data_IF_690046297284
#
_entry.id   IF_690046297284
#
_cell.length_a   1.000
_cell.length_b   1.000
_cell.length_c   1.000
_cell.angle_alpha   90.00
_cell.angle_beta   90.00
_cell.angle_gamma   90.00
#
_symmetry.space_group_name_H-M   'P 1'
#
loop_
_entity.id
_entity.type
_entity.pdbx_description
1 polymer ?
#
# COMPACT_ATOMS: atom_id res chain seq x y z
N UNK A 1 -10.80 13.56 -74.44
CA UNK A 1 -10.89 13.69 -73.30
C UNK A 1 -10.73 13.12 -71.96
N UNK A 2 -9.42 13.17 -70.96
CA UNK A 2 -9.80 12.30 -70.09
C UNK A 2 -8.97 10.67 -70.37
N UNK A 3 -7.87 10.96 -70.29
CA UNK A 3 -7.06 9.86 -69.60
C UNK A 3 -7.10 9.62 -67.83
N UNK A 4 -7.81 8.43 -67.01
CA UNK A 4 -7.09 8.09 -66.27
C UNK A 4 -6.87 6.51 -65.99
N UNK A 5 -5.11 6.82 -65.54
CA UNK A 5 -4.59 5.77 -65.16
C UNK A 5 -5.20 5.74 -63.33
N UNK A 6 -4.84 4.64 -62.44
CA UNK A 6 -4.16 4.61 -61.27
C UNK A 6 -4.67 2.86 -60.87
N UNK A 7 -3.70 2.11 -60.82
CA UNK A 7 -2.84 1.70 -60.02
C UNK A 7 -2.68 0.91 -59.11
N UNK A 8 -2.15 -0.64 -59.01
CA UNK A 8 -2.32 -1.39 -58.42
C UNK A 8 -2.21 -1.60 -56.88
N UNK A 9 -3.00 -2.27 -55.98
CA UNK A 9 -3.12 -1.82 -54.95
C UNK A 9 -2.12 -2.95 -54.16
N UNK A 10 -0.42 -2.79 -53.73
CA UNK A 10 0.22 -4.01 -53.31
C UNK A 10 -0.80 -4.50 -52.26
N UNK A 11 -0.45 -5.48 -52.15
CA UNK A 11 -1.37 -6.05 -50.69
C UNK A 11 -0.17 -6.05 -49.73
N UNK A 12 -0.31 -5.27 -48.80
CA UNK A 12 0.82 -5.13 -47.26
C UNK A 12 0.01 -6.15 -46.19
N UNK A 13 0.78 -7.26 -46.37
CA UNK A 13 0.38 -8.31 -45.37
C UNK A 13 0.54 -7.91 -44.31
N UNK A 14 -0.31 -7.11 -43.35
CA UNK A 14 0.15 -7.14 -41.75
C UNK A 14 0.21 -7.90 -40.99
N UNK A 15 1.27 -8.62 -40.28
CA UNK A 15 1.27 -10.10 -39.50
C UNK A 15 1.55 -9.02 -38.28
N UNK A 16 0.46 -8.28 -37.44
CA UNK A 16 1.27 -8.67 -36.02
C UNK A 16 0.92 -9.20 -35.34
N UNK A 17 0.83 -10.29 -35.05
CA UNK A 17 0.57 -11.27 -33.68
C UNK A 17 0.80 -10.38 -32.37
N UNK A 18 0.18 -9.55 -32.02
CA UNK A 18 0.16 -8.82 -30.52
C UNK A 18 -0.50 -10.09 -29.56
N UNK A 19 0.16 -10.36 -28.80
CA UNK A 19 0.19 -11.21 -27.80
C UNK A 19 -1.21 -10.63 -26.91
N UNK A 20 -2.30 -10.76 -26.07
CA UNK A 20 -3.74 -10.68 -25.84
C UNK A 20 -3.28 -9.66 -24.62
N UNK A 21 -2.96 -8.58 -24.52
CA UNK A 21 -2.91 -7.12 -23.68
C UNK A 21 -3.74 -7.88 -22.15
N UNK A 22 -2.91 -8.30 -20.81
CA UNK A 22 -3.29 -8.29 -20.15
C UNK A 22 -4.37 -7.15 -19.30
N UNK A 23 -5.00 -7.32 -18.50
CA UNK A 23 -6.03 -6.24 -17.85
C UNK A 23 -5.13 -5.46 -16.87
N UNK A 24 -4.54 -5.83 -16.30
CA UNK A 24 -3.64 -5.48 -15.03
C UNK A 24 -2.32 -5.13 -14.82
N UNK A 25 -1.91 -5.09 -16.17
CA UNK A 25 0.12 -4.83 -16.97
C UNK A 25 -0.72 -3.42 -17.65
N UNK A 26 0.27 -2.15 -17.26
CA UNK A 26 0.27 -0.77 -17.26
C UNK A 26 0.58 -1.32 -19.08
N UNK A 27 0.51 -0.90 -20.27
CA UNK A 27 1.18 -1.05 -21.38
C UNK A 27 2.08 0.45 -22.33
N UNK A 28 2.84 0.46 -22.88
CA UNK A 28 3.20 1.62 -23.18
C UNK A 28 2.09 1.97 -23.99
N UNK A 29 2.15 3.65 -24.18
CA UNK A 29 1.38 4.13 -24.99
C UNK A 29 -0.24 4.67 -23.97
N UNK A 30 -0.78 3.81 -22.91
CA UNK A 30 -1.21 3.80 -21.66
C UNK A 30 -1.69 5.42 -21.05
N UNK A 31 -2.82 6.03 -20.57
CA UNK A 31 -3.02 6.80 -19.63
C UNK A 31 -3.28 6.41 -18.56
N UNK A 32 -2.37 6.49 -17.89
CA UNK A 32 -3.00 6.38 -16.39
C UNK A 32 -3.12 7.59 -15.26
N UNK A 33 -4.35 7.49 -14.37
CA UNK A 33 -4.77 8.06 -13.36
C UNK A 33 -4.12 8.09 -11.79
N UNK A 34 -2.89 9.07 -11.95
CA UNK A 34 -1.92 9.28 -10.64
C UNK A 34 -3.02 10.16 -10.00
N UNK A 35 -3.24 9.88 -8.62
CA UNK A 35 -3.84 10.78 -7.38
C UNK A 35 -3.17 10.85 -6.44
N UNK A 36 -2.95 11.67 -6.14
CA UNK A 36 -1.43 12.48 -4.92
C UNK A 36 -2.26 12.37 -3.45
N UNK A 37 -1.23 12.07 -2.15
CA UNK A 37 -1.92 12.07 -1.21
C UNK A 37 -2.47 13.11 -0.73
N UNK A 38 -2.74 14.53 -1.81
CA UNK A 38 -3.67 15.42 -1.25
C UNK A 38 -4.65 15.33 -2.26
N UNK A 39 -4.96 14.30 -2.23
CA UNK A 39 -6.55 14.32 -3.51
C UNK A 39 -6.56 14.49 -4.12
N UNK A 40 -5.34 15.26 -5.25
CA UNK A 40 -5.81 15.80 -6.28
C UNK A 40 -5.17 14.95 -7.60
N UNK A 41 -5.88 14.34 -8.54
CA UNK A 41 -5.77 13.56 -9.68
C UNK A 41 -5.04 14.28 -10.64
N UNK A 42 -4.02 13.61 -11.81
CA UNK A 42 -3.89 14.06 -13.00
C UNK A 42 -3.23 12.75 -14.16
N UNK A 43 -3.37 13.18 -14.91
CA UNK A 43 -3.72 12.07 -16.15
C UNK A 43 -2.46 12.21 -16.94
N UNK A 44 -1.47 10.87 -17.21
CA UNK A 44 -0.11 10.79 -17.87
C UNK A 44 0.13 9.34 -18.73
N UNK A 45 0.70 9.90 -20.03
CA UNK A 45 0.76 9.26 -20.60
C UNK A 45 1.97 7.75 -20.64
N UNK A 46 1.75 6.66 -20.30
CA UNK A 46 3.26 5.65 -20.55
C UNK A 46 4.03 5.47 -22.05
N UNK A 47 5.25 6.19 -21.27
CA UNK A 47 6.12 5.99 -22.14
C UNK A 47 7.59 4.42 -22.26
N UNK A 48 7.86 4.62 -23.13
CA UNK A 48 7.97 2.71 -23.34
C UNK A 48 9.39 2.27 -22.62
N UNK A 49 10.00 2.85 -21.92
CA UNK A 49 11.07 2.30 -20.86
C UNK A 49 11.56 2.27 -19.28
N UNK A 50 10.27 3.01 -18.79
CA UNK A 50 10.35 3.16 -17.95
C UNK A 50 9.57 2.27 -16.30
N UNK A 51 10.07 1.39 -15.79
CA UNK A 51 9.43 0.91 -14.66
C UNK A 51 9.32 1.09 -13.68
N UNK A 52 9.87 2.34 -13.06
CA UNK A 52 10.33 3.03 -11.25
C UNK A 52 9.89 4.51 -11.47
N UNK A 53 9.20 5.25 -10.86
CA UNK A 53 8.66 6.56 -11.06
C UNK A 53 8.74 7.22 -9.48
N UNK A 54 9.46 8.38 -9.28
CA UNK A 54 9.15 9.20 -7.87
C UNK A 54 8.25 10.44 -8.19
N UNK A 55 7.64 10.65 -7.43
CA UNK A 55 7.04 12.24 -7.32
C UNK A 55 7.84 13.40 -7.22
N UNK A 56 8.16 14.12 -8.43
CA UNK A 56 9.17 15.47 -7.69
C UNK A 56 8.29 16.42 -7.99
N UNK A 57 7.60 17.30 -7.24
CA UNK A 57 7.00 18.77 -7.11
C UNK A 57 5.76 18.47 -8.25
N UNK A 58 5.23 17.39 -8.03
CA UNK A 58 3.66 17.08 -8.75
C UNK A 58 4.02 16.51 -10.40
N UNK A 59 5.06 16.14 -10.53
CA UNK A 59 5.46 15.20 -11.75
C UNK A 59 6.06 13.84 -11.64
N UNK A 60 6.01 13.16 -12.39
CA UNK A 60 6.62 11.95 -12.02
C UNK A 60 7.75 11.89 -12.67
N UNK A 61 8.95 11.66 -11.75
CA UNK A 61 10.65 12.00 -12.35
C UNK A 61 10.51 9.99 -12.34
N UNK A 62 11.11 9.82 -13.68
CA UNK A 62 11.87 8.92 -13.89
C UNK A 62 13.41 8.47 -12.84
N UNK A 63 12.91 7.48 -12.47
CA UNK A 63 14.53 6.80 -11.35
C UNK A 63 15.08 5.86 -12.20
N UNK A 64 16.05 6.74 -12.77
CA UNK A 64 17.38 5.93 -13.08
C UNK A 64 18.03 5.54 -12.01
N UNK A 65 18.39 4.45 -12.17
CA UNK A 65 18.60 3.34 -10.90
C UNK A 65 18.18 3.23 -9.96
N UNK A 66 17.88 1.67 -9.69
CA UNK A 66 16.82 0.96 -9.05
C UNK A 66 16.62 1.21 -7.26
N UNK A 67 15.57 1.17 -6.68
CA UNK A 67 15.40 1.65 -5.12
C UNK A 67 16.88 0.80 -5.10
N UNK A 68 17.44 1.83 -4.03
CA UNK A 68 18.50 1.88 -3.11
C UNK A 68 18.81 0.89 -2.80
N UNK A 69 19.34 -0.37 -3.28
CA UNK A 69 19.44 -1.84 -3.10
C UNK A 69 18.98 -1.84 -0.94
N UNK A 70 18.30 -2.13 -0.54
CA UNK A 70 17.97 -2.73 0.94
C UNK A 70 19.16 -3.04 1.20
N UNK A 71 19.84 -2.06 2.58
CA UNK A 71 21.50 -2.16 2.73
C UNK A 71 22.11 -3.62 3.20
N UNK A 72 21.95 -4.61 2.63
CA UNK A 72 22.31 -6.01 2.43
C UNK A 72 23.73 -6.22 3.18
N UNK A 73 23.22 -6.39 4.82
CA UNK A 73 24.38 -6.29 5.62
C UNK A 73 25.43 -8.00 4.97
N UNK A 74 26.79 -7.68 4.93
CA UNK A 74 27.99 -8.63 4.32
C UNK A 74 27.44 -9.58 5.11
N UNK A 75 27.26 -11.07 4.57
CA UNK A 75 27.32 -12.54 5.30
C UNK A 75 28.45 -12.67 5.66
N UNK A 76 28.86 -12.80 6.83
CA UNK A 76 29.62 -12.25 8.11
C UNK A 76 29.92 -13.85 8.46
N UNK A 77 30.70 -14.36 8.06
CA UNK A 77 31.02 -16.39 8.51
C UNK A 77 31.67 -16.08 9.90
N UNK A 78 31.54 -16.70 10.83
CA UNK A 78 31.64 -16.78 12.27
C UNK A 78 33.73 -16.59 12.01
N UNK A 79 33.87 -15.56 12.89
CA UNK A 79 34.81 -14.87 12.82
C UNK A 79 35.91 -13.74 12.19
N UNK A 80 34.70 -12.81 11.67
CA UNK A 80 34.67 -11.84 10.94
C UNK A 80 34.92 -10.84 12.62
N UNK A 81 36.04 -10.12 12.57
CA UNK A 81 36.07 -8.80 13.33
C UNK A 81 36.45 -7.65 12.75
N UNK A 82 35.15 -6.47 13.10
CA UNK A 82 35.29 -5.47 12.23
C UNK A 82 36.57 -4.45 12.27
N UNK A 83 37.05 -4.39 11.49
CA UNK A 83 38.44 -3.33 11.65
C UNK A 83 38.31 -1.80 12.10
N UNK A 84 37.15 -1.73 12.74
CA UNK A 84 36.80 -0.11 12.77
C UNK A 84 36.16 -0.19 14.51
N UNK A 85 36.64 0.29 15.35
CA UNK A 85 35.92 0.66 16.58
C UNK A 85 35.59 1.94 16.48
N UNK A 86 34.44 2.00 17.81
CA UNK A 86 33.99 3.16 18.43
C UNK A 86 34.52 4.08 19.53
N UNK A 87 35.81 3.54 20.23
CA UNK A 87 35.98 4.18 21.44
C UNK A 87 36.56 5.32 21.57
N UNK A 88 36.98 5.91 20.49
CA UNK A 88 36.93 7.47 20.27
C UNK A 88 35.73 8.38 19.29
N UNK A 89 34.78 7.91 20.10
CA UNK A 89 33.36 8.64 19.37
C UNK A 89 33.05 9.18 20.94
N UNK A 90 33.14 10.69 20.67
CA UNK A 90 32.42 11.63 21.32
C UNK A 90 31.22 12.12 21.47
N UNK A 91 30.14 11.43 21.79
CA UNK A 91 28.42 12.33 21.97
C UNK A 91 28.76 13.60 21.82
N UNK A 92 29.23 14.61 20.80
CA UNK A 92 29.02 16.05 21.04
C UNK A 92 27.77 17.10 20.28
N UNK A 93 26.79 16.01 19.63
CA UNK A 93 25.96 16.50 19.36
C UNK A 93 26.38 17.46 17.83
N UNK A 94 27.45 17.58 17.70
CA UNK A 94 27.94 18.10 16.30
C UNK A 94 28.56 17.20 15.40
N UNK A 95 28.32 16.28 15.08
CA UNK A 95 28.50 15.10 14.04
C UNK A 95 28.10 15.42 12.77
N UNK A 96 26.98 16.18 12.76
CA UNK A 96 26.49 16.74 11.36
C UNK A 96 26.42 17.60 11.59
N UNK A 97 26.87 18.55 10.36
CA UNK A 97 26.91 19.64 9.98
C UNK A 97 25.89 20.45 9.70
N UNK A 98 24.83 19.97 8.95
CA UNK A 98 23.28 20.18 8.43
C UNK A 98 22.31 20.64 9.07
N UNK A 99 21.76 21.27 9.33
CA UNK A 99 20.65 21.52 10.31
C UNK A 99 19.66 21.59 9.84
N UNK A 100 18.18 21.38 10.68
CA UNK A 100 16.96 21.11 10.57
C UNK A 100 16.52 22.02 9.08
N UNK A 101 16.62 23.38 9.37
CA UNK A 101 16.32 24.46 8.72
C UNK A 101 16.45 23.51 7.39
N UNK A 102 17.85 23.50 7.00
CA UNK A 102 18.47 23.14 5.65
C UNK A 102 18.17 22.21 5.13
N UNK A 103 17.62 20.90 5.87
CA UNK A 103 16.63 19.60 5.70
C UNK A 103 15.21 20.05 5.35
N UNK A 104 14.75 21.05 5.83
CA UNK A 104 13.08 21.46 5.52
C UNK A 104 13.70 22.26 4.18
N UNK A 105 14.37 23.14 3.95
CA UNK A 105 14.73 23.56 2.71
C UNK A 105 14.90 22.38 1.30
N UNK A 106 15.48 21.55 1.39
CA UNK A 106 15.92 20.80 0.33
C UNK A 106 14.17 20.16 0.19
N UNK A 107 13.65 19.66 1.24
CA UNK A 107 12.16 19.06 0.94
C UNK A 107 11.13 20.24 0.06
N UNK A 108 11.45 21.35 0.62
CA UNK A 108 10.86 22.06 -0.23
C UNK A 108 11.36 23.17 -1.83
N UNK A 109 12.87 22.31 -1.98
CA UNK A 109 13.33 22.13 -3.34
C UNK A 109 12.59 21.11 -4.13
N UNK A 110 12.01 20.11 -3.12
CA UNK A 110 11.49 18.61 -4.17
C UNK A 110 12.59 18.00 -4.64
N UNK A 111 13.52 17.58 -3.01
CA UNK A 111 14.82 16.93 -3.88
C UNK A 111 14.69 15.54 -2.94
N UNK A 112 14.75 14.82 -3.65
CA UNK A 112 14.63 13.37 -3.69
C UNK A 112 14.46 12.41 -2.18
N UNK A 113 14.13 11.72 -1.51
CA UNK A 113 14.72 11.24 -0.60
C UNK A 113 15.85 10.57 -0.12
N UNK A 114 16.29 10.26 -1.74
CA UNK A 114 17.69 9.42 -1.93
C UNK A 114 19.15 10.61 -1.71
N UNK A 115 18.61 12.06 -2.38
CA UNK A 115 19.61 13.17 -1.95
C UNK A 115 19.79 13.75 -0.90
N UNK A 116 18.80 13.81 -0.27
CA UNK A 116 18.65 13.84 1.53
C UNK A 116 19.91 13.73 2.41
N UNK A 117 19.58 12.05 2.17
CA UNK A 117 20.38 10.94 2.47
C UNK A 117 21.68 10.97 2.16
N UNK A 118 22.15 11.04 0.70
CA UNK A 118 23.46 11.59 0.29
C UNK A 118 23.83 12.38 0.83
N UNK A 119 23.40 13.54 0.93
CA UNK A 119 23.92 14.84 1.33
C UNK A 119 24.20 15.16 3.30
N UNK A 120 23.19 13.67 4.15
CA UNK A 120 23.70 13.85 4.97
C UNK A 120 24.84 12.94 5.82
N UNK A 121 24.92 12.13 4.69
CA UNK A 121 26.61 11.32 4.62
C UNK A 121 27.13 12.20 4.33
N UNK A 122 27.71 13.14 3.38
CA UNK A 122 28.44 14.10 2.91
C UNK A 122 28.41 14.93 4.20
N UNK A 123 27.48 15.63 4.92
CA UNK A 123 28.06 16.92 5.80
C UNK A 123 28.28 15.88 7.17
N UNK A 124 28.49 14.48 7.38
CA UNK A 124 29.06 13.99 8.39
C UNK A 124 30.05 13.15 8.72
N UNK A 125 30.58 14.03 9.79
CA UNK A 125 32.35 14.06 10.08
C UNK A 125 32.39 12.74 10.68
N UNK A 126 31.38 11.89 10.87
CA UNK A 126 31.93 10.62 11.50
C UNK A 126 31.67 9.66 10.72
N UNK A 127 31.53 10.32 9.74
CA UNK A 127 31.09 8.64 8.89
C UNK A 127 32.14 8.11 8.38
N UNK A 128 33.33 8.17 7.80
CA UNK A 128 34.13 7.63 7.43
C UNK A 128 34.96 6.26 8.43
N UNK A 129 34.73 6.75 9.71
CA UNK A 129 35.17 6.07 10.73
C UNK A 129 34.15 5.13 11.00
N UNK A 130 33.08 5.00 10.62
CA UNK A 130 31.83 4.34 10.85
C UNK A 130 32.12 2.49 10.72
N UNK A 131 32.16 1.34 11.15
CA UNK A 131 32.41 0.31 10.77
C UNK A 131 30.82 0.31 9.46
N UNK A 132 31.22 -0.76 8.97
CA UNK A 132 30.12 -1.10 7.47
C UNK A 132 29.16 -1.65 8.40
N UNK A 133 28.57 -2.27 9.63
CA UNK A 133 27.39 -2.21 10.02
C UNK A 133 26.51 -0.78 10.19
N UNK A 134 27.58 -0.52 11.17
CA UNK A 134 27.21 1.04 11.70
C UNK A 134 27.02 2.33 10.64
N UNK A 135 27.28 1.92 9.20
CA UNK A 135 27.24 2.59 7.95
C UNK A 135 25.56 1.90 7.64
N UNK A 136 25.29 0.64 7.43
CA UNK A 136 24.39 0.33 6.93
C UNK A 136 22.98 0.65 7.97
N UNK A 137 23.57 0.32 9.38
CA UNK A 137 22.44 0.64 10.37
C UNK A 137 22.01 2.04 10.17
N UNK A 138 22.72 3.13 10.16
CA UNK A 138 22.55 4.49 9.62
C UNK A 138 21.40 4.64 8.52
N UNK A 139 22.24 4.22 7.29
CA UNK A 139 21.04 4.36 6.16
C UNK A 139 20.05 3.82 6.34
N UNK A 140 19.64 2.46 6.68
CA UNK A 140 18.50 1.93 6.93
C UNK A 140 17.73 2.90 7.92
N UNK A 141 17.80 4.03 8.90
CA UNK A 141 17.32 4.04 9.57
C UNK A 141 16.88 5.60 9.03
N UNK A 142 17.74 6.11 8.11
CA UNK A 142 18.12 7.35 7.31
C UNK A 142 16.90 6.82 6.02
N UNK A 143 16.93 6.30 5.56
CA UNK A 143 15.93 5.76 4.17
C UNK A 143 14.15 5.66 5.18
N UNK A 144 14.25 5.19 5.75
CA UNK A 144 12.98 4.76 6.88
C UNK A 144 11.95 6.12 7.07
N UNK A 145 12.98 7.33 7.17
CA UNK A 145 12.96 8.67 7.71
C UNK A 145 12.70 9.69 6.41
N UNK A 146 13.29 9.23 5.63
CA UNK A 146 13.15 10.08 4.28
C UNK A 146 12.70 9.58 2.91
N UNK A 147 12.78 8.29 3.15
CA UNK A 147 11.83 7.46 2.21
C UNK A 147 10.89 6.82 3.06
N UNK A 148 9.89 6.66 3.23
CA UNK A 148 8.80 6.31 3.94
C UNK A 148 8.32 5.70 2.61
N UNK A 149 8.15 4.52 2.72
CA UNK A 149 7.57 3.50 1.84
C UNK A 149 6.12 2.78 1.86
N UNK A 150 5.68 3.65 1.37
CA UNK A 150 3.68 3.63 1.72
C UNK A 150 3.59 2.07 1.23
N UNK A 151 3.00 1.20 2.29
CA UNK A 151 2.69 -0.05 1.71
C UNK A 151 1.16 0.56 1.99
N UNK A 152 0.54 0.62 0.91
CA UNK A 152 -0.54 1.11 0.85
C UNK A 152 -1.42 0.17 1.78
N UNK A 153 -1.86 -0.13 3.54
CA UNK A 153 -2.79 -0.55 3.68
C UNK A 153 -4.28 -0.73 3.69
N UNK A 154 -4.32 0.81 2.60
CA UNK A 154 -6.10 0.90 2.14
C UNK A 154 -6.17 -0.37 1.05
N UNK A 155 -5.78 -1.52 1.32
CA UNK A 155 -6.35 -2.17 0.77
C UNK A 155 -6.69 -3.78 1.74
N UNK A 156 -6.30 -3.72 2.69
CA UNK A 156 -6.59 -4.61 3.62
C UNK A 156 -7.60 -4.43 4.08
N UNK A 157 -8.44 -5.23 3.41
CA UNK A 157 -10.31 -5.25 4.06
C UNK A 157 -10.27 -6.17 5.35
N UNK A 158 -10.96 -6.10 6.45
CA UNK A 158 -11.43 -7.43 7.50
C UNK A 158 -12.94 -7.45 6.89
N UNK A 159 -12.81 -9.01 6.47
CA UNK A 159 -14.61 -9.29 6.20
C UNK A 159 -14.18 -10.65 6.92
N UNK A 160 -15.44 -10.60 7.82
CA UNK A 160 -15.62 -11.81 8.71
C UNK A 160 -16.10 -12.76 7.92
N UNK A 161 -15.91 -14.18 8.22
CA UNK A 161 -16.14 -15.33 7.33
C UNK A 161 -17.79 -15.57 7.56
N UNK A 162 -18.91 -15.31 8.51
CA UNK A 162 -19.91 -15.38 7.95
C UNK A 162 -20.86 -14.21 6.55
N UNK A 163 -19.70 -13.43 5.81
CA UNK A 163 -20.20 -12.54 5.41
C UNK A 163 -19.86 -13.30 3.81
N UNK A 164 -18.97 -14.63 4.25
CA UNK A 164 -18.25 -15.18 3.05
C UNK A 164 -19.53 -15.83 2.52
N UNK A 165 -20.28 -16.83 3.33
CA UNK A 165 -21.37 -16.73 2.67
C UNK A 165 -22.29 -16.43 2.18
N UNK A 166 -22.76 -14.98 2.49
CA UNK A 166 -23.22 -14.16 1.48
C UNK A 166 -23.07 -13.27 0.18
N UNK A 167 -21.94 -14.00 -0.09
CA UNK A 167 -21.29 -13.69 -1.77
C UNK A 167 -21.88 -14.68 -2.41
N UNK A 168 -22.79 -15.79 -1.82
CA UNK A 168 -23.41 -16.66 -2.79
C UNK A 168 -24.93 -15.64 -3.18
N UNK A 169 -24.92 -15.09 -2.25
CA UNK A 169 -26.57 -14.15 -2.32
C UNK A 169 -26.33 -12.99 -3.93
N UNK A 170 -27.25 -12.41 -4.24
CA UNK A 170 -27.47 -11.12 -4.95
C UNK A 170 -27.67 -9.69 -3.96
N UNK A 171 -27.02 -8.95 -4.14
CA UNK A 171 -26.96 -7.59 -2.95
C UNK A 171 -28.13 -7.14 -2.60
N UNK A 172 -29.50 -7.31 -3.95
CA UNK A 172 -30.51 -6.59 -3.44
C UNK A 172 -31.17 -7.49 -2.52
N UNK A 173 -31.16 -8.79 -2.24
CA UNK A 173 -31.09 -9.93 -1.13
C UNK A 173 -30.68 -9.73 0.29
N UNK A 174 -29.64 -9.27 0.09
CA UNK A 174 -28.42 -9.18 1.58
C UNK A 174 -29.23 -8.07 2.02
N UNK A 175 -30.46 -8.41 3.24
CA UNK A 175 -30.77 -7.67 3.97
C UNK A 175 -30.26 -7.37 5.36
N UNK A 176 -29.11 -6.65 5.44
CA UNK A 176 -28.60 -6.57 6.56
C UNK A 176 -29.59 -6.20 7.94
N UNK A 177 -29.33 -7.06 8.58
CA UNK A 177 -30.12 -6.41 10.08
C UNK A 177 -30.00 -5.63 10.98
N UNK A 178 -31.08 -5.15 11.14
CA UNK A 178 -30.82 -3.81 11.88
C UNK A 178 -30.12 -3.99 12.56
N UNK A 179 -28.88 -3.11 13.33
CA UNK A 179 -27.84 -3.28 14.51
C UNK A 179 -29.19 -2.68 15.52
N UNK A 180 -29.90 -3.43 16.36
CA UNK A 180 -30.98 -3.49 17.32
C UNK A 180 -29.98 -3.80 18.61
N UNK A 181 -29.69 -2.90 19.53
CA UNK A 181 -29.18 -3.30 20.40
C UNK A 181 -29.86 -4.40 21.60
N UNK A 182 -29.02 -4.71 22.64
CA UNK A 182 -29.83 -5.54 23.34
C UNK A 182 -31.09 -4.74 24.20
N UNK A 183 -30.59 -3.66 23.96
CA UNK A 183 -31.27 -2.58 24.78
C UNK A 183 -32.73 -1.92 24.12
N UNK A 184 -32.98 -2.47 22.71
CA UNK A 184 -33.93 -2.16 21.99
C UNK A 184 -34.00 -1.07 21.15
N UNK A 185 -33.12 -0.21 21.63
CA UNK A 185 -32.95 1.70 21.02
C UNK A 185 -32.25 1.11 19.92
N UNK A 186 -32.80 1.91 18.78
CA UNK A 186 -31.69 1.98 17.56
C UNK A 186 -30.58 3.18 17.54
N UNK A 187 -29.76 2.70 16.29
CA UNK A 187 -28.50 3.60 16.52
C UNK A 187 -28.76 5.44 16.74
N UNK A 188 -30.25 5.77 15.89
CA UNK A 188 -30.26 7.19 16.20
C UNK A 188 -31.11 7.51 17.41
N UNK A 189 -31.63 6.84 18.30
CA UNK A 189 -31.97 7.12 19.50
C UNK A 189 -30.75 7.27 20.59
N UNK A 190 -29.63 6.73 20.57
CA UNK A 190 -28.63 6.65 21.43
C UNK A 190 -27.74 7.73 20.99
N UNK A 191 -27.76 8.28 19.72
CA UNK A 191 -26.90 9.61 19.49
C UNK A 191 -27.85 10.71 20.03
N UNK A 192 -29.07 10.73 20.10
CA UNK A 192 -29.95 11.55 20.64
C UNK A 192 -29.81 11.31 22.41
N UNK A 193 -29.69 10.45 22.82
CA UNK A 193 -29.47 10.00 24.02
C UNK A 193 -27.93 10.63 24.68
N UNK A 194 -27.43 10.56 23.58
CA UNK A 194 -25.65 10.96 23.78
C UNK A 194 -25.27 12.53 23.74
N UNK A 195 -26.23 12.87 22.89
CA UNK A 195 -26.30 14.63 22.76
C UNK A 195 -26.86 15.07 23.80
N UNK A 196 -27.93 14.68 24.54
CA UNK A 196 -28.27 15.33 25.85
C UNK A 196 -27.67 15.10 26.80
N UNK A 197 -26.53 13.68 26.74
CA UNK A 197 -25.60 13.42 27.98
C UNK A 197 -24.41 14.36 27.46
N UNK A 198 -23.93 15.30 26.47
CA UNK A 198 -22.94 16.25 26.56
C UNK A 198 -23.55 17.24 26.17
N UNK A 199 -24.68 17.80 26.39
CA UNK A 199 -25.33 18.98 27.14
C UNK A 199 -24.62 19.33 28.47
N UNK A 200 -25.28 18.77 28.99
CA UNK A 200 -24.90 18.42 30.63
C UNK A 200 -23.70 18.50 31.18
N UNK A 201 -22.57 18.50 30.14
CA UNK A 201 -20.97 18.35 30.77
C UNK A 201 -20.33 19.65 30.32
N UNK A 202 -19.38 19.88 31.16
CA UNK A 202 -18.35 21.25 31.29
C UNK A 202 -17.66 21.00 30.28
N UNK A 203 -17.33 22.73 29.80
CA UNK A 203 -16.27 22.96 28.41
C UNK A 203 -15.50 21.89 28.13
N UNK A 204 -14.26 21.52 29.05
CA UNK A 204 -13.24 20.96 28.68
C UNK A 204 -13.96 19.34 28.59
N UNK A 205 -14.64 19.00 28.88
CA UNK A 205 -15.53 17.44 28.82
C UNK A 205 -16.25 17.52 27.40
N UNK A 206 -16.57 18.40 26.95
CA UNK A 206 -17.75 18.74 25.81
C UNK A 206 -15.94 18.55 24.44
N UNK A 207 -15.40 19.40 25.17
CA UNK A 207 -14.05 19.62 24.05
C UNK A 207 -13.18 17.90 23.48
N UNK A 208 -13.02 17.21 24.89
CA UNK A 208 -12.85 15.61 25.31
C UNK A 208 -13.93 14.88 23.85
N UNK A 209 -15.16 14.93 24.43
CA UNK A 209 -16.10 14.16 23.62
C UNK A 209 -16.89 14.23 22.27
N UNK A 210 -16.38 15.31 21.84
CA UNK A 210 -16.06 15.60 20.37
C UNK A 210 -14.82 15.31 19.73
N UNK A 211 -13.81 15.47 20.53
CA UNK A 211 -12.07 14.91 19.91
C UNK A 211 -12.53 13.31 19.59
N UNK A 212 -13.42 12.83 20.79
CA UNK A 212 -13.00 11.08 20.90
C UNK A 212 -14.24 10.68 19.72
N UNK A 213 -15.59 12.00 19.89
CA UNK A 213 -16.45 11.58 18.67
C UNK A 213 -15.59 11.47 17.06
N UNK A 214 -14.97 12.34 17.05
CA UNK A 214 -14.29 12.38 15.54
C UNK A 214 -13.08 11.70 14.84
N UNK A 215 -12.37 11.25 15.93
CA UNK A 215 -11.60 9.94 16.12
C UNK A 215 -12.51 8.74 15.56
N UNK A 216 -13.26 8.82 16.33
CA UNK A 216 -14.63 7.41 15.75
C UNK A 216 -14.79 7.56 14.65
N UNK A 217 -15.32 8.81 13.96
CA UNK A 217 -15.70 9.43 12.59
C UNK A 217 -14.15 9.02 11.75
N UNK A 218 -13.14 9.44 11.66
CA UNK A 218 -12.25 9.03 11.10
C UNK A 218 -11.94 7.85 10.86
N UNK A 219 -11.94 6.92 11.97
CA UNK A 219 -11.84 5.77 12.01
C UNK A 219 -12.20 4.58 11.20
N UNK A 220 -14.41 5.41 11.46
CA UNK A 220 -14.93 4.54 10.46
C UNK A 220 -15.04 4.81 8.74
N UNK A 221 -14.69 6.42 8.57
CA UNK A 221 -14.28 6.62 7.77
C UNK A 221 -13.53 5.83 6.80
N UNK A 222 -12.38 5.40 7.21
CA UNK A 222 -11.19 4.24 6.85
C UNK A 222 -11.46 2.78 6.70
N UNK A 223 -12.81 2.71 7.30
CA UNK A 223 -12.99 1.30 7.10
C UNK A 223 -14.59 1.24 6.10
N UNK A 224 -13.80 0.52 4.84
CA UNK A 224 -14.95 0.46 3.85
C UNK A 224 -16.18 0.05 4.21
N UNK A 225 -17.29 0.00 3.65
CA UNK A 225 -18.91 -0.51 4.15
C UNK A 225 -18.31 -2.06 4.11
N UNK A 226 -19.27 -2.80 4.43
CA UNK A 226 -19.53 -4.50 4.56
C UNK A 226 -20.00 -5.05 2.77
N UNK A 227 -20.83 -3.97 2.21
CA UNK A 227 -21.33 -3.94 0.54
C UNK A 227 -20.45 -3.86 -0.21
N UNK A 228 -19.45 -2.56 -0.13
CA UNK A 228 -18.44 -2.72 -0.56
C UNK A 228 -17.45 -3.85 -0.69
N UNK A 229 -17.09 -4.39 0.45
CA UNK A 229 -15.94 -5.38 0.31
C UNK A 229 -16.55 -6.22 -0.37
N UNK A 230 -18.10 -6.91 -0.20
CA UNK A 230 -18.52 -8.48 -0.68
C UNK A 230 -18.60 -7.57 -2.38
N UNK A 231 -18.86 -6.78 -2.50
CA UNK A 231 -18.61 -6.18 -4.30
C UNK A 231 -16.89 -6.80 -4.81
N UNK A 232 -16.19 -6.01 -4.08
CA UNK A 232 -14.92 -6.59 -4.61
C UNK A 232 -14.53 -7.95 -4.12
N UNK A 233 -15.00 -8.72 -3.14
CA UNK A 233 -14.48 -9.85 -2.83
C UNK A 233 -15.23 -10.78 -4.30
N UNK A 234 -16.58 -10.62 -4.64
CA UNK A 234 -17.28 -10.74 -5.76
C UNK A 234 -16.53 -10.85 -6.97
N UNK A 235 -15.46 -9.73 -7.33
CA UNK A 235 -14.91 -9.63 -8.19
C UNK A 235 -13.70 -10.60 -8.20
N UNK A 236 -13.30 -11.32 -9.72
CA UNK A 236 -12.45 -12.04 -9.72
C UNK A 236 -11.08 -11.77 -9.39
N UNK A 237 -10.39 -12.51 -8.17
CA UNK A 237 -8.57 -12.22 -7.79
C UNK A 237 -7.94 -12.98 -8.49
N UNK A 238 -6.73 -12.16 -8.64
CA UNK A 238 -5.88 -12.50 -8.73
C UNK A 238 -4.38 -13.88 -7.74
N UNK A 239 -5.14 -14.31 -6.89
CA UNK A 239 -4.33 -15.01 -5.97
C UNK A 239 -5.44 -15.00 -4.88
N UNK A 240 -4.87 -15.98 -4.18
CA UNK A 240 -5.83 -16.78 -2.73
C UNK A 240 -5.03 -16.72 -2.05
N UNK A 241 -4.94 -16.42 -0.69
CA UNK A 241 -4.14 -16.99 0.32
C UNK A 241 -4.77 -17.47 1.68
N UNK A 242 -5.26 -18.52 1.97
CA UNK A 242 -5.71 -19.05 3.14
C UNK A 242 -5.00 -18.91 4.27
N UNK A 243 -4.66 -18.45 5.85
CA UNK A 243 -4.67 -18.68 6.42
C UNK A 243 -5.36 -18.70 7.89
N UNK A 244 -5.90 -19.89 8.11
CA UNK A 244 -6.91 -19.90 9.07
C UNK A 244 -6.93 -21.05 9.97
N UNK A 245 -7.40 -20.93 11.14
CA UNK A 245 -7.84 -22.17 11.84
C UNK A 245 -8.96 -22.97 11.76
N UNK A 246 -9.24 -22.53 10.86
CA UNK A 246 -11.12 -23.21 10.64
C UNK A 246 -10.13 -24.78 9.46
N UNK A 247 -11.40 -25.37 8.88
CA UNK A 247 -11.21 -26.13 7.76
C UNK A 247 -10.65 -25.72 6.81
N UNK A 248 -9.73 -25.86 5.81
CA UNK A 248 -9.25 -25.04 4.71
C UNK A 248 -10.15 -25.14 4.11
N UNK A 249 -10.09 -26.73 3.60
CA UNK A 249 -11.59 -27.33 2.50
C UNK A 249 -12.56 -26.58 2.27
N UNK A 250 -13.26 -26.46 3.20
CA UNK A 250 -14.23 -26.11 3.11
C UNK A 250 -14.22 -24.09 2.84
N UNK A 251 -13.27 -23.28 3.89
CA UNK A 251 -12.65 -22.24 3.16
C UNK A 251 -12.56 -22.10 1.88
N UNK A 252 -11.99 -22.85 1.28
CA UNK A 252 -11.23 -22.92 -0.17
C UNK A 252 -12.41 -23.05 -1.33
N UNK A 253 -13.11 -24.10 -0.73
CA UNK A 253 -14.29 -24.20 -1.65
C UNK A 253 -15.26 -23.13 -1.86
N UNK A 254 -15.14 -22.39 -0.84
CA UNK A 254 -16.04 -21.35 -0.35
C UNK A 254 -15.68 -20.19 -1.39
N UNK A 255 -14.15 -20.13 -1.72
CA UNK A 255 -13.37 -18.60 -2.36
C UNK A 255 -13.24 -19.19 -3.23
N UNK A 256 -12.94 -20.00 -3.90
CA UNK A 256 -12.77 -20.55 -5.10
C UNK A 256 -13.62 -20.27 -6.31
N UNK A 257 -14.72 -19.72 -5.95
CA UNK A 257 -15.39 -19.04 -7.66
C UNK A 257 -14.92 -17.68 -7.60
N UNK A 258 -14.58 -17.31 -6.56
CA UNK A 258 -13.75 -15.77 -6.79
C UNK A 258 -12.48 -15.73 -6.66
N UNK A 259 -11.99 -17.09 -7.35
CA UNK A 259 -10.61 -17.23 -7.92
C UNK A 259 -10.80 -17.01 -9.60
N UNK A 260 -9.84 -16.11 -10.07
CA UNK A 260 -9.80 -16.32 -11.30
C UNK A 260 -9.02 -17.40 -12.00
N UNK A 261 -9.64 -17.84 -13.30
CA UNK A 261 -9.24 -19.56 -13.67
C UNK A 261 -7.20 -19.36 -13.68
N UNK A 262 -7.08 -20.65 -13.34
CA UNK A 262 -5.77 -20.83 -13.75
C UNK A 262 -4.81 -19.76 -12.56
N UNK A 263 -5.21 -19.10 -11.44
CA UNK A 263 -4.72 -18.18 -10.72
C UNK A 263 -3.72 -18.76 -9.08
N UNK A 264 -3.02 -18.81 -8.93
CA UNK A 264 -2.24 -19.32 -7.93
C UNK A 264 -3.28 -19.18 -6.42
N UNK A 265 -3.47 -20.49 -5.08
CA UNK A 265 -3.73 -20.35 -4.26
C UNK A 265 -2.98 -21.21 -3.48
N UNK A 266 -3.14 -20.46 -2.30
CA UNK A 266 -2.09 -20.88 -1.43
C UNK A 266 -2.57 -21.51 0.29
N UNK A 267 -2.52 -22.29 0.69
CA UNK A 267 -3.39 -22.98 2.08
C UNK A 267 -2.26 -23.41 3.39
N UNK A 268 -2.41 -22.41 3.98
CA UNK A 268 -1.45 -22.62 5.09
C UNK A 268 -2.62 -23.51 6.92
N UNK A 269 -2.14 -24.73 7.03
CA UNK A 269 -3.05 -25.41 8.00
C UNK A 269 -1.91 -25.47 8.40
N UNK A 270 -1.91 -24.95 10.13
CA UNK A 270 -0.78 -25.42 11.42
C UNK A 270 -0.81 -26.99 11.81
N UNK A 271 -1.70 -27.69 11.20
CA UNK A 271 -1.62 -28.98 11.67
C UNK A 271 -1.39 -29.62 10.19
N UNK A 272 -0.38 -30.61 9.87
CA UNK A 272 -0.35 -31.78 8.96
C UNK A 272 -1.45 -32.46 8.56
N UNK A 273 -2.01 -32.92 9.13
CA UNK A 273 -3.17 -33.82 9.01
C UNK A 273 -4.25 -32.83 8.69
N UNK A 274 -5.06 -32.95 7.78
CA UNK A 274 -6.87 -32.21 7.83
C UNK A 274 -7.56 -33.43 7.66
N UNK A 275 -7.65 -33.23 8.80
CA UNK A 275 -8.61 -34.13 9.28
C UNK A 275 -10.18 -34.34 8.57
N UNK A 276 -10.42 -34.94 8.13
CA UNK A 276 -11.82 -35.54 7.55
C UNK A 276 -12.28 -36.39 8.61
N UNK A 277 -13.02 -35.32 9.81
CA UNK A 277 -13.81 -35.60 10.34
C UNK A 277 -15.33 -35.73 9.66
N UNK A 278 -15.30 -36.75 8.75
CA UNK A 278 -16.63 -37.32 8.16
C UNK A 278 -17.63 -37.52 9.16
N UNK A 279 -19.08 -36.60 9.90
CA UNK A 279 -20.32 -37.00 10.50
C UNK A 279 -20.99 -37.83 9.34
#
# INVERSE_FOLDING_TARGET
MATSSIAAADGGACTSTEAPRLPYVIYEGDTVICQTSDGRMFFQAVAKDDAIFEEQNKKLVKVTGGLFPDPVAPETGDGFVPDGDNRHYADTNSAQTLKQTDIGELREKGASGKEIIQKLVENSSTWETKTEFSKQKYLKKKQQKYMPHKRTLESIHYMPFKQVRLLEMEEEDVVEPAKVARDGLTPEEREQLAAERAKNFTPEQQKRYAEKKARREQTKLFRQKPSTIREWAREKSDSLVIAANYDPEEVLMALLPYLGRSKPFVVYSEFLEVKFCGC
#
